data_IF_420815025628
#
_entry.id   IF_420815025628
#
_cell.length_a   1.000
_cell.length_b   1.000
_cell.length_c   1.000
_cell.angle_alpha   90.00
_cell.angle_beta   90.00
_cell.angle_gamma   90.00
#
_symmetry.space_group_name_H-M   'P 1'
#
loop_
_entity.id
_entity.type
_entity.pdbx_description
1 polymer ?
#
# COMPACT_ATOMS: atom_id res chain seq x y z
N UNK A 1 -1.52 14.96 -12.57
CA UNK A 1 -2.28 13.94 -12.34
C UNK A 1 -2.34 13.51 -10.69
N UNK A 2 -3.53 13.76 -9.86
CA UNK A 2 -3.91 13.26 -9.17
C UNK A 2 -4.91 12.24 -8.86
N UNK A 3 -4.39 11.70 -7.51
CA UNK A 3 -5.04 10.32 -7.04
C UNK A 3 -5.91 10.33 -5.96
N UNK A 4 -7.24 9.93 -5.57
CA UNK A 4 -7.96 9.91 -4.17
C UNK A 4 -7.72 8.02 -4.14
N UNK A 5 -7.05 7.44 -3.41
CA UNK A 5 -6.51 6.33 -3.00
C UNK A 5 -7.60 5.61 -1.91
N UNK A 6 -8.02 4.60 -1.88
CA UNK A 6 -9.07 4.11 -1.06
C UNK A 6 -8.49 2.52 -0.47
N UNK A 7 -8.14 1.99 0.54
CA UNK A 7 -8.10 0.56 1.02
C UNK A 7 -9.86 0.42 1.76
N UNK A 8 -10.13 -0.96 0.93
CA UNK A 8 -11.27 -0.83 1.75
C UNK A 8 -10.91 -2.40 2.10
N UNK A 9 -11.72 -3.45 3.50
CA UNK A 9 -11.79 -4.08 3.88
C UNK A 9 -12.70 -5.10 3.80
N UNK A 10 -13.16 -6.19 2.88
CA UNK A 10 -14.53 -6.63 2.50
C UNK A 10 -14.94 -7.01 4.19
N UNK A 11 -16.23 -6.59 4.30
CA UNK A 11 -16.69 -7.43 5.79
C UNK A 11 -16.58 -8.58 5.42
N UNK A 12 -17.06 -9.90 6.82
CA UNK A 12 -17.78 -11.24 6.79
C UNK A 12 -18.96 -11.30 6.09
N UNK A 13 -19.59 -10.46 5.77
CA UNK A 13 -20.96 -10.53 4.87
C UNK A 13 -20.59 -10.98 3.66
N UNK A 14 -19.60 -9.92 2.85
CA UNK A 14 -19.30 -9.98 1.52
C UNK A 14 -18.28 -11.32 1.35
N UNK A 15 -17.61 -11.23 2.46
CA UNK A 15 -17.01 -12.40 2.09
C UNK A 15 -17.70 -13.89 2.00
N UNK A 16 -18.91 -14.12 2.45
CA UNK A 16 -19.68 -14.96 2.58
C UNK A 16 -20.48 -14.91 1.52
N UNK A 17 -20.18 -14.37 0.83
CA UNK A 17 -21.21 -13.78 -0.40
C UNK A 17 -20.04 -12.89 -1.77
N UNK A 18 -19.24 -13.89 -2.18
CA UNK A 18 -18.73 -12.91 -3.34
C UNK A 18 -19.31 -12.46 -4.60
N UNK A 19 -20.11 -13.48 -5.01
CA UNK A 19 -20.92 -13.34 -6.28
C UNK A 19 -21.75 -11.49 -6.31
N UNK A 20 -22.34 -11.79 -5.23
CA UNK A 20 -23.51 -10.75 -4.37
C UNK A 20 -22.59 -9.24 -4.46
N UNK A 21 -21.65 -9.62 -3.50
CA UNK A 21 -20.67 -8.23 -3.98
C UNK A 21 -20.23 -7.85 -5.03
N UNK A 22 -19.55 -8.76 -5.77
CA UNK A 22 -18.64 -8.00 -7.11
C UNK A 22 -19.95 -7.21 -8.06
N UNK A 23 -21.12 -7.96 -8.31
CA UNK A 23 -22.48 -7.31 -8.58
C UNK A 23 -23.00 -6.10 -8.18
N UNK A 24 -22.48 -6.08 -6.83
CA UNK A 24 -23.11 -5.10 -5.93
C UNK A 24 -21.77 -3.92 -6.51
N UNK A 25 -20.74 -4.27 -6.61
CA UNK A 25 -19.29 -3.72 -6.63
C UNK A 25 -19.37 -2.83 -7.95
N UNK A 26 -19.97 -3.50 -8.83
CA UNK A 26 -20.23 -3.22 -10.48
C UNK A 26 -21.22 -1.79 -10.33
N UNK A 27 -21.98 -2.09 -9.78
CA UNK A 27 -23.12 -1.49 -9.85
C UNK A 27 -22.88 -0.37 -9.14
N UNK A 28 -22.28 -0.53 -7.92
CA UNK A 28 -21.74 1.00 -7.30
C UNK A 28 -21.15 1.54 -8.23
N UNK A 29 -19.96 1.04 -8.47
CA UNK A 29 -19.15 1.97 -9.69
C UNK A 29 -19.98 2.84 -10.47
N UNK A 30 -21.66 2.12 -11.47
CA UNK A 30 -22.07 2.81 -12.25
C UNK A 30 -22.33 3.94 -11.58
N UNK A 31 -23.42 4.11 -10.60
CA UNK A 31 -24.24 4.75 -10.54
C UNK A 31 -23.18 6.08 -9.17
N UNK A 32 -22.47 5.58 -8.84
CA UNK A 32 -22.13 6.39 -7.74
C UNK A 32 -20.54 7.55 -8.29
N UNK A 33 -20.70 7.13 -9.60
CA UNK A 33 -19.80 8.19 -11.04
C UNK A 33 -20.17 8.55 -11.90
N UNK A 34 -22.14 8.14 -11.70
CA UNK A 34 -22.59 8.63 -12.92
C UNK A 34 -22.26 10.21 -13.18
N UNK A 35 -22.18 10.95 -14.34
CA UNK A 35 -22.49 12.39 -14.05
C UNK A 35 -21.52 13.05 -13.38
N UNK A 36 -20.07 12.44 -13.08
CA UNK A 36 -18.84 12.58 -12.34
C UNK A 36 -18.09 13.23 -13.65
N UNK A 37 -18.06 14.07 -14.32
CA UNK A 37 -17.47 14.54 -15.53
C UNK A 37 -15.44 15.45 -15.15
N UNK A 38 -15.53 15.34 -14.13
CA UNK A 38 -14.47 15.77 -13.08
C UNK A 38 -13.36 14.29 -13.22
N UNK A 39 -13.82 13.07 -12.79
CA UNK A 39 -13.09 12.04 -12.87
C UNK A 39 -12.65 11.45 -13.92
N UNK A 40 -11.35 11.24 -14.20
CA UNK A 40 -11.06 10.60 -15.55
C UNK A 40 -10.60 9.88 -15.66
N UNK A 41 -11.13 8.40 -14.59
CA UNK A 41 -10.78 7.03 -14.39
C UNK A 41 -11.07 6.71 -12.81
N UNK A 42 -11.17 5.55 -12.91
CA UNK A 42 -11.32 4.74 -11.38
C UNK A 42 -10.43 3.41 -12.00
N UNK A 43 -9.72 3.31 -10.74
CA UNK A 43 -8.90 1.12 -10.73
C UNK A 43 -9.51 0.82 -9.50
N UNK A 44 -9.64 -0.30 -9.88
CA UNK A 44 -9.79 -1.43 -8.70
C UNK A 44 -9.00 -2.53 -8.74
N UNK A 45 -7.98 -2.61 -7.26
CA UNK A 45 -7.49 -3.77 -7.29
C UNK A 45 -7.68 -4.66 -6.21
N UNK A 46 -7.78 -6.09 -6.62
CA UNK A 46 -7.88 -6.91 -5.53
C UNK A 46 -7.06 -7.74 -4.78
N UNK A 47 -6.57 -7.43 -3.34
CA UNK A 47 -5.20 -8.33 -2.78
C UNK A 47 -6.17 -9.26 -1.60
N UNK A 48 -5.83 -10.37 -2.06
CA UNK A 48 -6.30 -11.71 -1.16
C UNK A 48 -5.21 -12.32 -0.74
N UNK A 49 -5.42 -12.12 0.97
CA UNK A 49 -4.48 -12.89 1.76
C UNK A 49 -5.42 -14.07 2.35
N UNK A 50 -4.40 -14.99 3.26
CA UNK A 50 -5.08 -16.48 4.01
C UNK A 50 -6.39 -15.68 4.58
N UNK A 51 -6.45 -14.88 5.23
CA UNK A 51 -7.60 -14.30 5.88
C UNK A 51 -8.17 -13.07 5.85
N UNK A 52 -7.64 -12.21 4.87
CA UNK A 52 -8.29 -10.86 4.02
C UNK A 52 -8.31 -10.62 3.26
N UNK A 53 -9.63 -9.88 2.58
CA UNK A 53 -9.78 -9.36 1.29
C UNK A 53 -9.85 -7.96 1.11
N UNK A 54 -8.65 -7.54 0.96
CA UNK A 54 -8.81 -6.05 0.52
C UNK A 54 -9.18 -5.84 -0.82
N UNK A 55 -9.41 -4.14 -0.89
CA UNK A 55 -10.23 -4.13 -2.10
C UNK A 55 -8.97 -2.35 -2.09
N UNK A 56 -8.23 -2.21 -3.11
CA UNK A 56 -7.94 -0.67 -3.84
C UNK A 56 -8.43 -0.13 -4.61
N UNK A 57 -8.71 1.50 -4.32
CA UNK A 57 -9.62 1.84 -5.31
C UNK A 57 -9.04 3.06 -5.54
N UNK A 58 -8.71 3.72 -6.60
CA UNK A 58 -8.03 4.46 -6.78
C UNK A 58 -9.09 5.64 -8.20
N UNK A 59 -9.16 6.98 -7.53
CA UNK A 59 -9.64 8.17 -8.27
C UNK A 59 -9.24 8.72 -9.00
N UNK A 60 -9.05 9.22 -10.22
CA UNK A 60 -8.29 10.12 -11.00
C UNK A 60 -8.57 11.13 -11.37
N UNK A 61 -7.80 12.74 -10.77
CA UNK A 61 -7.97 13.50 -10.97
C UNK A 61 -7.11 14.30 -11.82
N UNK A 62 -7.88 15.30 -12.79
CA UNK A 62 -6.46 16.43 -13.76
C UNK A 62 -5.52 17.06 -12.63
N UNK A 63 -6.02 17.14 -11.35
CA UNK A 63 -4.97 18.34 -10.43
C UNK A 63 -6.35 18.09 -9.51
N UNK A 64 -6.09 19.51 -8.34
CA UNK A 64 -6.48 19.51 -7.09
C UNK A 64 -8.00 19.76 -7.52
N UNK A 65 -8.17 21.36 -8.37
CA UNK A 65 -9.32 21.52 -9.04
C UNK A 65 -10.37 20.28 -8.66
N UNK A 66 -10.34 19.77 -9.81
CA UNK A 66 -11.07 18.43 -10.04
C UNK A 66 -11.24 17.78 -8.59
N UNK A 67 -10.88 17.73 -7.50
CA UNK A 67 -10.57 16.93 -6.35
C UNK A 67 -11.70 17.90 -5.68
N UNK A 68 -11.11 18.86 -5.36
CA UNK A 68 -12.39 20.09 -5.35
C UNK A 68 -13.64 20.02 -5.48
N UNK A 69 -14.29 20.02 -6.73
CA UNK A 69 -15.47 19.72 -7.27
C UNK A 69 -16.10 18.48 -6.98
N UNK A 70 -14.95 17.42 -7.28
CA UNK A 70 -15.96 15.94 -6.54
C UNK A 70 -16.07 16.07 -5.45
N UNK A 71 -15.42 16.47 -4.57
CA UNK A 71 -16.16 16.46 -3.12
C UNK A 71 -17.58 17.66 -2.73
N UNK A 72 -17.42 18.57 -3.49
CA UNK A 72 -18.61 19.22 -3.27
C UNK A 72 -19.44 18.47 -4.03
N UNK A 73 -19.37 18.02 -5.27
CA UNK A 73 -20.46 17.05 -5.79
C UNK A 73 -21.07 15.96 -4.87
N UNK A 74 -19.93 15.57 -4.09
CA UNK A 74 -20.29 14.21 -3.36
C UNK A 74 -20.99 15.09 -2.17
N UNK A 75 -20.54 16.14 -1.33
CA UNK A 75 -21.49 16.89 -0.62
C UNK A 75 -22.95 17.14 -1.24
N UNK A 76 -22.86 17.75 -2.23
CA UNK A 76 -24.47 18.02 -2.40
C UNK A 76 -25.27 16.72 -3.16
N UNK A 77 -24.75 16.19 -3.16
CA UNK A 77 -25.46 14.06 -3.72
C UNK A 77 -25.90 13.70 -2.45
N UNK A 78 -24.76 13.82 -1.11
CA UNK A 78 -25.74 13.54 0.11
C UNK A 78 -26.71 14.60 0.37
N UNK A 79 -27.01 15.26 0.53
CA UNK A 79 -28.67 15.77 0.72
C UNK A 79 -29.69 15.19 0.19
N UNK A 80 -29.54 14.22 -1.34
CA UNK A 80 -30.51 13.13 -1.47
C UNK A 80 -30.12 12.35 -0.58
N UNK A 81 -31.73 11.85 0.49
CA UNK A 81 -31.95 11.22 0.98
C UNK A 81 -31.71 9.90 0.60
N UNK A 82 -32.18 9.45 -0.55
CA UNK A 82 -32.31 7.88 -1.38
C UNK A 82 -30.71 7.45 -1.82
N UNK A 83 -30.14 8.74 -2.26
CA UNK A 83 -28.44 8.15 -2.89
C UNK A 83 -27.93 8.33 -1.34
N UNK A 84 -27.38 8.65 -0.33
CA UNK A 84 -27.48 8.75 0.68
C UNK A 84 -28.07 7.35 1.45
N UNK A 85 -29.04 6.75 1.65
CA UNK A 85 -29.57 6.01 2.04
C UNK A 85 -28.64 4.26 1.28
N UNK A 86 -28.55 4.99 -0.09
CA UNK A 86 -27.78 3.90 -1.09
C UNK A 86 -26.19 3.74 -1.07
N UNK A 87 -25.93 5.17 -0.51
CA UNK A 87 -24.28 5.32 -0.23
C UNK A 87 -24.11 4.19 0.75
N UNK A 88 -24.59 4.41 2.47
CA UNK A 88 -24.17 4.26 3.65
C UNK A 88 -25.16 2.60 3.43
N UNK A 89 -25.89 1.32 2.68
CA UNK A 89 -25.52 0.46 2.28
C UNK A 89 -23.95 -0.06 2.30
N UNK A 90 -23.16 0.25 1.83
CA UNK A 90 -21.77 0.44 1.55
C UNK A 90 -20.93 -0.41 2.62
N UNK A 91 -21.42 0.22 3.92
CA UNK A 91 -20.80 -0.12 4.98
C UNK A 91 -21.02 -1.78 5.89
N UNK A 92 -22.39 -2.84 4.84
CA UNK A 92 -22.41 -3.94 4.79
C UNK A 92 -21.35 -4.49 4.40
N UNK A 93 -21.19 -3.75 3.08
CA UNK A 93 -20.13 -4.38 2.47
C UNK A 93 -18.53 -4.64 2.59
N UNK A 94 -18.13 -3.35 2.84
CA UNK A 94 -16.86 -3.31 3.18
C UNK A 94 -16.66 -2.09 4.56
N UNK A 95 -15.59 -1.85 5.32
CA UNK A 95 -14.57 -1.21 5.98
C UNK A 95 -13.81 -0.33 5.39
N UNK A 96 -13.81 0.63 5.41
CA UNK A 96 -12.59 1.66 4.89
C UNK A 96 -11.46 1.46 6.04
N UNK A 97 -10.11 0.73 5.57
CA UNK A 97 -9.09 0.71 6.53
C UNK A 97 -8.00 1.62 6.21
N UNK A 98 -7.66 2.53 4.84
CA UNK A 98 -6.96 3.57 4.90
C UNK A 98 -7.59 4.66 3.51
N UNK A 99 -7.08 5.78 3.74
CA UNK A 99 -7.37 7.08 2.77
C UNK A 99 -6.38 7.80 2.49
N UNK A 100 -6.55 8.46 1.28
CA UNK A 100 -5.18 9.40 1.30
C UNK A 100 -5.44 10.18 -0.03
N UNK A 101 -4.42 10.44 -0.71
CA UNK A 101 -4.31 10.95 -1.93
C UNK A 101 -2.08 10.96 -2.20
N UNK A 102 -2.53 10.80 -3.57
CA UNK A 102 -0.67 10.89 -4.46
C UNK A 102 -0.78 11.12 -5.48
N UNK A 103 -0.07 12.20 -5.88
CA UNK A 103 0.46 12.77 -7.03
C UNK A 103 1.31 11.40 -8.01
N UNK A 104 0.99 12.00 -9.12
CA UNK A 104 2.23 11.32 -10.28
C UNK A 104 2.83 12.46 -10.27
N UNK A 105 4.31 12.34 -11.20
CA UNK A 105 4.95 11.14 -11.37
C UNK A 105 5.89 10.51 -10.53
N UNK A 106 6.33 8.78 -11.03
CA UNK A 106 7.20 8.19 -9.57
C UNK A 106 8.25 9.72 -9.43
N UNK A 107 8.60 9.51 -8.16
CA UNK A 107 9.79 10.17 -7.99
C UNK A 107 11.02 9.46 -8.22
N UNK A 108 12.17 9.21 -9.12
CA UNK A 108 13.44 8.43 -9.58
C UNK A 108 13.85 8.41 -8.23
N UNK A 109 13.97 7.24 -7.74
CA UNK A 109 14.68 6.90 -6.73
C UNK A 109 16.34 6.05 -7.13
N UNK A 110 17.21 7.15 -7.60
CA UNK A 110 18.73 6.73 -7.88
C UNK A 110 19.01 5.28 -7.08
N UNK A 111 18.34 4.30 -6.81
CA UNK A 111 19.32 3.17 -6.65
C UNK A 111 20.74 3.24 -6.85
N UNK A 112 21.71 3.26 -5.82
CA UNK A 112 23.03 3.15 -6.11
C UNK A 112 23.18 2.01 -6.72
N UNK A 113 23.84 1.92 -7.74
CA UNK A 113 24.74 1.00 -8.57
C UNK A 113 25.44 -0.02 -7.52
N UNK A 114 24.27 -1.39 -7.10
CA UNK A 114 24.96 -2.58 -6.71
C UNK A 114 26.67 -2.69 -7.13
N UNK A 115 26.94 -2.70 -5.93
CA UNK A 115 28.42 -2.47 -6.30
C UNK A 115 28.68 -4.54 -6.40
N UNK A 116 28.99 -3.87 -7.45
CA UNK A 116 29.25 -5.57 -8.12
C UNK A 116 29.97 -6.21 -7.56
N UNK A 117 29.76 -7.32 -6.65
CA UNK A 117 30.68 -8.23 -5.77
C UNK A 117 30.43 -9.93 -6.50
N UNK A 118 30.90 -9.43 -7.74
CA UNK A 118 31.04 -10.48 -8.66
C UNK A 118 32.22 -10.33 -9.50
N UNK A 119 33.51 -10.58 -8.28
CA UNK A 119 34.54 -10.71 -9.31
C UNK A 119 35.09 -12.01 -9.81
N UNK A 120 34.23 -12.83 -11.00
CA UNK A 120 34.54 -13.66 -11.32
C UNK A 120 35.78 -13.12 -12.57
N UNK A 121 37.09 -12.86 -12.72
CA UNK A 121 38.01 -13.23 -13.25
C UNK A 121 37.59 -14.19 -13.95
N UNK A 122 37.35 -14.25 -15.91
CA UNK A 122 37.50 -15.28 -16.42
C UNK A 122 38.82 -15.02 -16.74
N UNK A 123 39.67 -16.32 -17.06
CA UNK A 123 41.01 -16.24 -17.89
C UNK A 123 40.16 -16.05 -19.17
N UNK A 124 40.85 -15.75 -20.55
CA UNK A 124 40.89 -15.42 -22.02
C UNK A 124 40.41 -17.20 -22.56
N UNK A 125 40.44 -18.22 -21.34
CA UNK A 125 40.21 -19.63 -22.22
C UNK A 125 38.87 -20.30 -21.67
N UNK A 126 38.32 -19.36 -20.62
CA UNK A 126 36.43 -19.93 -20.25
C UNK A 126 36.90 -21.00 -18.99
N UNK A 127 37.40 -21.17 -18.87
CA UNK A 127 37.32 -22.06 -17.48
C UNK A 127 37.41 -21.59 -16.04
N UNK A 128 35.94 -22.01 -15.39
CA UNK A 128 35.94 -21.55 -13.74
C UNK A 128 36.81 -21.84 -12.76
N UNK A 129 37.45 -21.21 -12.48
CA UNK A 129 38.84 -21.49 -11.13
C UNK A 129 38.24 -21.99 -10.08
N UNK A 130 37.78 -22.85 -9.64
CA UNK A 130 37.31 -23.05 -8.11
C UNK A 130 38.42 -23.76 -7.30
N UNK A 131 38.98 -22.29 -6.84
CA UNK A 131 39.65 -22.14 -5.39
C UNK A 131 39.42 -22.20 -4.59
N UNK A 132 39.62 -22.76 -3.32
CA UNK A 132 39.29 -23.27 -1.95
C UNK A 132 38.93 -21.77 -0.82
N UNK A 133 38.26 -22.18 -0.30
CA UNK A 133 37.01 -21.29 0.64
C UNK A 133 37.72 -20.93 1.72
N UNK A 134 38.30 -19.33 1.73
CA UNK A 134 38.67 -19.08 3.48
C UNK A 134 38.06 -19.25 4.20
N UNK A 135 38.49 -20.28 4.99
CA UNK A 135 38.23 -20.77 6.53
C UNK A 135 37.57 -19.13 7.41
N UNK A 136 36.27 -18.82 7.85
CA UNK A 136 35.59 -18.19 8.25
C UNK A 136 36.03 -18.00 9.79
N UNK A 137 37.26 -17.11 10.35
CA UNK A 137 37.20 -17.07 11.55
C UNK A 137 36.34 -16.55 12.02
N UNK A 138 35.59 -17.17 13.19
CA UNK A 138 34.79 -17.15 14.06
C UNK A 138 35.20 -16.02 15.36
N UNK A 139 35.41 -14.69 15.12
CA UNK A 139 35.08 -13.48 15.33
C UNK A 139 33.35 -13.70 16.76
N UNK A 140 33.83 -13.83 17.98
CA UNK A 140 32.95 -13.38 18.80
C UNK A 140 32.27 -11.99 19.04
N UNK A 141 31.02 -11.33 18.53
CA UNK A 141 30.40 -10.19 18.96
C UNK A 141 29.62 -10.58 19.85
N UNK A 142 29.90 -10.54 21.06
CA UNK A 142 28.85 -10.15 22.44
C UNK A 142 29.22 -8.76 22.22
N UNK A 143 28.29 -7.80 21.98
CA UNK A 143 28.07 -6.34 22.70
C UNK A 143 26.74 -6.09 22.00
N UNK A 144 25.52 -6.08 22.94
CA UNK A 144 24.33 -5.45 21.98
C UNK A 144 24.92 -4.26 23.18
N UNK A 145 24.74 -2.78 22.37
CA UNK A 145 25.23 -1.03 22.85
C UNK A 145 23.38 -0.75 23.89
N UNK A 146 22.71 -1.75 24.37
CA UNK A 146 21.62 -1.27 24.70
C UNK A 146 22.01 -1.36 26.68
N UNK A 147 22.60 -2.23 27.06
CA UNK A 147 22.73 -2.28 28.29
C UNK A 147 23.86 -1.39 29.32
N UNK A 148 24.55 -0.77 28.38
CA UNK A 148 25.96 0.13 29.20
C UNK A 148 25.26 1.40 30.00
N UNK A 149 24.08 1.51 30.14
CA UNK A 149 23.90 2.82 31.02
C UNK A 149 23.13 2.56 32.26
N UNK A 150 22.90 1.28 32.95
CA UNK A 150 22.83 1.15 34.14
C UNK A 150 23.56 0.48 34.89
N UNK A 151 24.70 0.25 34.77
CA UNK A 151 25.79 -0.49 35.55
C UNK A 151 26.79 0.01 36.21
N UNK A 152 26.68 1.62 36.61
CA UNK A 152 27.70 2.07 37.16
C UNK A 152 27.02 3.21 38.03
N UNK A 153 26.55 2.60 39.26
CA UNK A 153 25.83 3.86 40.48
C UNK A 153 25.25 2.99 41.77
N UNK A 154 26.13 1.51 41.75
CA UNK A 154 26.32 0.97 43.39
C UNK A 154 27.47 0.23 43.73
N UNK A 155 28.10 0.75 44.31
CA UNK A 155 29.10 0.54 45.21
C UNK A 155 29.85 1.55 45.73
N UNK A 156 29.70 2.68 46.29
CA UNK A 156 30.45 2.71 47.61
C UNK A 156 30.00 3.15 48.34
N UNK A 157 29.65 1.70 49.53
CA UNK A 157 30.32 2.29 50.94
C UNK A 157 30.41 2.83 51.90
N UNK A 158 29.82 2.53 52.72
CA UNK A 158 30.26 3.72 53.93
C UNK A 158 28.45 3.85 54.72
#
# INVERSE_FOLDING_TARGET
>A
MLYLVYTFEATEYARRRLPEFWEWMRDRNEWFYAGLGMVQGTGWRIETSSSLLLIHHEVAFADDSGLAEYRAALAARGRDPAWEQRRLEQDRWYRIVRRGTHTSPPVPLDLPAAASRNGSRRDGRGRYLTGPRPRRALMNVDENPVDAARSQGEAAAG
#
